data_IF_716933988958
#
_entry.id   IF_716933988958
#
_cell.length_a   1.000
_cell.length_b   1.000
_cell.length_c   1.000
_cell.angle_alpha   90.00
_cell.angle_beta   90.00
_cell.angle_gamma   90.00
#
_symmetry.space_group_name_H-M   'P 1'
#
loop_
_entity.id
_entity.type
_entity.pdbx_description
1 polymer ?
#
# COMPACT_ATOMS: atom_id res chain seq x y z
N UNK A 1 15.45 7.61 -9.69
CA UNK A 1 14.46 6.88 -9.30
C UNK A 1 14.51 6.78 -7.80
N UNK A 2 14.14 7.12 -6.64
CA UNK A 2 14.33 7.01 -5.17
C UNK A 2 13.83 5.66 -5.20
N UNK A 3 14.77 4.41 -5.00
CA UNK A 3 13.39 3.22 -4.47
C UNK A 3 13.55 3.49 -2.70
N UNK A 4 12.15 3.44 -2.48
CA UNK A 4 11.91 3.80 -0.98
C UNK A 4 12.01 1.87 -1.16
N UNK A 5 12.82 1.70 0.11
CA UNK A 5 12.91 -0.14 0.43
C UNK A 5 11.26 -0.36 1.01
N UNK A 6 10.84 -1.11 0.92
CA UNK A 6 9.91 -1.46 1.25
C UNK A 6 10.16 -3.00 1.97
N UNK A 7 10.29 -3.30 3.01
CA UNK A 7 10.15 -4.50 3.72
C UNK A 7 9.26 -5.77 3.61
N UNK A 8 9.08 -6.66 3.54
CA UNK A 8 8.18 -7.14 3.21
C UNK A 8 6.87 -7.74 4.30
N UNK A 9 7.16 -6.77 5.07
CA UNK A 9 6.38 -6.71 6.47
C UNK A 9 5.41 -5.54 6.33
N UNK A 10 6.31 -4.35 5.98
CA UNK A 10 5.14 -3.30 5.53
C UNK A 10 4.44 -3.47 4.00
N UNK A 11 4.84 -4.21 2.98
CA UNK A 11 4.01 -4.60 2.39
C UNK A 11 2.50 -5.43 2.87
N UNK A 12 3.12 -6.30 3.24
CA UNK A 12 1.60 -7.11 4.00
C UNK A 12 1.10 -6.52 4.63
N UNK A 13 1.23 -5.59 5.64
CA UNK A 13 0.79 -4.65 5.73
C UNK A 13 -0.40 -3.99 5.34
N UNK A 14 0.49 -3.35 3.96
CA UNK A 14 -0.18 -2.20 3.52
C UNK A 14 -1.74 -3.38 2.97
N UNK A 15 -1.25 -4.27 1.99
CA UNK A 15 -2.45 -5.18 1.76
C UNK A 15 -2.87 -5.76 2.32
N UNK A 16 -3.04 -6.19 3.81
CA UNK A 16 -3.57 -6.90 4.97
C UNK A 16 -5.23 -5.64 5.03
N UNK A 17 -4.31 -4.24 5.31
CA UNK A 17 -5.52 -3.15 5.44
C UNK A 17 -6.19 -3.25 4.79
N UNK A 18 -5.75 -2.63 3.36
CA UNK A 18 -6.55 -2.63 2.00
C UNK A 18 -7.24 -3.83 1.69
N UNK A 19 -7.05 -4.88 2.07
CA UNK A 19 -7.94 -6.19 1.79
C UNK A 19 -9.26 -6.04 3.00
N UNK A 20 -8.76 -5.64 4.19
CA UNK A 20 -9.78 -5.39 4.85
C UNK A 20 -10.71 -3.91 5.13
N UNK A 21 -10.28 -3.34 4.38
CA UNK A 21 -10.89 -2.00 3.64
C UNK A 21 -11.61 -2.11 2.25
N UNK A 22 -11.60 -3.11 1.86
CA UNK A 22 -11.75 -3.57 0.37
C UNK A 22 -13.36 -2.98 -0.18
N UNK A 23 -14.14 -2.88 0.94
CA UNK A 23 -15.69 -2.08 0.71
C UNK A 23 -15.20 -1.03 0.19
N UNK A 24 -14.17 -0.43 0.53
CA UNK A 24 -13.86 0.67 0.24
C UNK A 24 -13.20 1.54 -1.23
N UNK A 25 -13.08 0.17 -2.17
CA UNK A 25 -12.36 0.29 -3.04
C UNK A 25 -13.56 0.79 -3.92
N UNK A 26 -12.68 1.52 -5.83
CA UNK A 26 -13.61 2.05 -6.73
C UNK A 26 -13.49 0.78 -7.63
N UNK A 27 -14.35 0.94 -8.58
CA UNK A 27 -14.49 0.18 -9.49
C UNK A 27 -12.96 0.35 -10.42
N UNK A 28 -12.70 -0.96 -10.29
CA UNK A 28 -10.78 -0.90 -10.61
C UNK A 28 -10.18 -1.33 -9.86
N UNK A 29 -10.38 -1.55 -8.47
CA UNK A 29 -9.54 -2.37 -7.33
C UNK A 29 -8.80 -1.14 -6.40
N UNK A 30 -8.57 0.08 -6.69
CA UNK A 30 -8.21 1.21 -6.18
C UNK A 30 -8.72 1.60 -5.48
N UNK A 31 -7.90 2.52 -4.29
CA UNK A 31 -8.70 3.16 -3.11
C UNK A 31 -8.41 4.66 -3.29
N UNK A 32 -9.75 5.65 -1.95
CA UNK A 32 -9.41 6.63 -2.23
C UNK A 32 -8.39 7.15 -1.52
N UNK A 33 -7.95 8.48 -1.52
CA UNK A 33 -6.54 9.78 -0.67
C UNK A 33 -6.84 8.90 0.98
N UNK A 34 -8.30 9.11 1.21
CA UNK A 34 -8.72 8.73 2.86
C UNK A 34 -8.26 7.64 3.17
N UNK A 35 -8.45 6.65 2.37
CA UNK A 35 -7.66 5.24 2.71
C UNK A 35 -6.42 4.47 2.97
N UNK A 36 -5.46 5.55 1.66
CA UNK A 36 -4.14 5.45 2.21
C UNK A 36 -3.90 6.39 3.37
N UNK A 37 -4.17 7.57 3.55
CA UNK A 37 -3.83 8.07 4.85
C UNK A 37 -3.97 7.50 5.69
N UNK A 38 -5.23 6.42 6.12
CA UNK A 38 -5.21 5.61 7.16
C UNK A 38 -4.43 4.89 7.25
N UNK A 39 -3.97 3.78 5.93
CA UNK A 39 -2.64 3.10 6.03
C UNK A 39 -1.09 2.83 6.44
N UNK A 40 -0.94 4.76 6.53
CA UNK A 40 0.10 5.22 6.96
C UNK A 40 0.53 4.52 8.24
N UNK A 41 -0.11 4.94 9.25
CA UNK A 41 -0.13 4.68 10.78
C UNK A 41 0.30 2.92 10.62
N UNK A 42 -0.56 2.48 10.03
CA UNK A 42 -0.22 0.47 9.70
C UNK A 42 1.37 0.42 9.07
N UNK A 43 1.29 0.77 8.25
CA UNK A 43 2.51 0.87 7.52
C UNK A 43 3.63 1.49 8.41
N UNK A 44 3.72 2.56 8.86
CA UNK A 44 4.69 3.33 9.57
C UNK A 44 5.56 2.05 11.09
N UNK A 45 4.29 1.59 11.42
CA UNK A 45 4.45 0.54 12.86
C UNK A 45 5.07 -0.35 12.56
N UNK A 46 5.56 -0.89 11.39
CA UNK A 46 5.95 -2.15 10.67
C UNK A 46 7.50 -1.45 9.96
N UNK A 47 7.74 -0.50 9.82
CA UNK A 47 9.14 0.57 9.54
C UNK A 47 10.18 0.32 10.32
N UNK A 48 11.08 -0.84 10.43
CA UNK A 48 11.73 -0.58 11.42
C UNK A 48 12.89 0.82 11.51
N UNK A 49 13.21 1.30 10.40
CA UNK A 49 14.29 2.33 10.31
C UNK A 49 14.56 3.21 9.14
N UNK A 50 13.25 3.26 8.46
CA UNK A 50 13.18 4.00 7.22
C UNK A 50 12.92 4.93 6.90
N UNK A 51 12.71 5.75 5.87
CA UNK A 51 12.13 6.81 5.35
C UNK A 51 10.70 7.19 5.83
N UNK A 52 9.77 7.41 6.21
CA UNK A 52 8.41 8.27 6.23
C UNK A 52 7.82 7.86 5.29
N UNK A 53 7.22 6.61 5.06
CA UNK A 53 5.96 6.74 3.90
C UNK A 53 5.11 7.04 3.89
N UNK A 54 5.05 8.74 2.81
CA UNK A 54 3.63 8.75 2.52
C UNK A 54 2.61 8.42 1.71
N UNK A 55 1.60 9.24 1.87
CA UNK A 55 0.39 8.54 1.26
C UNK A 55 1.04 7.97 -0.59
N UNK A 56 1.44 9.19 -1.42
CA UNK A 56 1.74 8.88 -2.54
C UNK A 56 2.73 7.80 -3.17
N UNK A 57 3.91 7.18 -1.96
CA UNK A 57 4.30 5.66 -1.76
C UNK A 57 3.76 4.73 -1.66
N UNK A 58 2.43 4.55 -0.54
CA UNK A 58 1.61 3.82 -1.01
C UNK A 58 1.00 3.45 -1.70
N UNK A 59 0.29 4.88 -2.65
CA UNK A 59 -0.39 4.78 -4.04
C UNK A 59 0.59 4.15 -5.06
N UNK A 60 1.63 4.31 -5.45
CA UNK A 60 2.49 3.84 -5.80
C UNK A 60 2.90 2.13 -5.90
N UNK A 61 3.31 1.59 -4.81
CA UNK A 61 3.46 0.39 -4.28
C UNK A 61 1.99 -0.34 -4.36
N UNK A 62 1.08 0.37 -4.24
CA UNK A 62 -0.33 -0.78 -4.35
C UNK A 62 -0.27 -0.75 -5.96
N UNK A 63 -0.55 0.21 -6.65
CA UNK A 63 -0.25 -0.38 -8.06
C UNK A 63 0.74 -0.93 -8.56
N UNK A 64 1.67 -1.13 -8.00
CA UNK A 64 2.39 -2.01 -8.41
C UNK A 64 2.64 -3.69 -8.22
N UNK A 65 1.77 -3.64 -6.93
CA UNK A 65 1.49 -5.07 -6.33
C UNK A 65 0.72 -5.35 -7.03
N UNK A 66 -0.99 -4.74 -7.14
CA UNK A 66 -2.03 -4.62 -8.05
C UNK A 66 -1.96 -5.22 -9.79
N UNK A 67 -1.08 -4.44 -10.23
CA UNK A 67 -1.01 -4.52 -11.34
C UNK A 67 -0.18 -5.90 -11.43
N UNK A 68 1.24 -6.44 -10.65
CA UNK A 68 1.68 -7.76 -10.60
C UNK A 68 0.75 -9.19 -10.54
N UNK A 69 -0.61 -8.97 -9.38
CA UNK A 69 -1.55 -9.72 -9.93
C UNK A 69 -2.57 -9.58 -10.67
N UNK A 70 -2.46 -8.40 -11.24
CA UNK A 70 -3.42 -8.52 -12.51
C UNK A 70 -3.10 -9.12 -14.21
N UNK A 71 -1.79 -9.27 -13.97
CA UNK A 71 -0.88 -9.84 -14.99
C UNK A 71 -0.83 -11.42 -14.76
N UNK A 72 -0.92 -12.14 -14.06
CA UNK A 72 -1.36 -13.37 -13.54
C UNK A 72 -2.84 -13.98 -13.81
N UNK A 73 -3.67 -13.45 -14.34
CA UNK A 73 -4.80 -14.00 -14.47
C UNK A 73 -4.88 -14.15 -16.54
#
# INVERSE_FOLDING_TARGET
>A
MTNTSWSSAEETALVDFLVDHKSAAGDGGNFKLATFQQAIAVVAAQGRSGKPKNVKSLQNKWGQIFRSFSVLK
#
